data_IF_003715674595
#
_entry.id   IF_003715674595
#
_cell.length_a   1.000
_cell.length_b   1.000
_cell.length_c   1.000
_cell.angle_alpha   90.00
_cell.angle_beta   90.00
_cell.angle_gamma   90.00
#
_symmetry.space_group_name_H-M   'P 1'
#
loop_
_entity.id
_entity.type
_entity.pdbx_description
1 polymer ?
#
# COMPACT_ATOMS: atom_id res chain seq x y z
N UNK A 1 5.68 2.02 16.12
CA UNK A 1 6.62 1.40 14.85
C UNK A 1 7.62 2.01 14.56
N UNK A 2 8.62 1.03 14.05
CA UNK A 2 10.07 1.39 13.56
C UNK A 2 10.22 1.46 12.71
N UNK A 3 9.43 2.51 11.65
CA UNK A 3 9.56 2.45 10.55
C UNK A 3 10.86 2.67 9.57
N UNK A 4 12.04 3.08 10.10
CA UNK A 4 13.59 3.46 9.43
C UNK A 4 14.11 2.41 8.39
N UNK A 5 14.12 1.30 8.71
CA UNK A 5 14.04 -0.09 7.38
C UNK A 5 13.06 -0.99 7.31
N UNK A 6 12.83 -0.70 5.79
CA UNK A 6 11.89 -1.84 5.88
C UNK A 6 12.91 -2.95 5.33
N UNK A 7 12.25 -4.10 5.92
CA UNK A 7 12.76 -5.59 5.52
C UNK A 7 12.37 -6.32 3.98
N UNK A 8 13.52 -5.89 3.18
CA UNK A 8 13.11 -6.36 1.47
C UNK A 8 12.90 -7.67 1.33
N UNK A 9 13.14 -8.11 1.89
CA UNK A 9 12.89 -10.01 1.72
C UNK A 9 11.35 -10.27 2.38
N UNK A 10 11.33 -9.93 3.49
CA UNK A 10 10.26 -10.00 3.82
C UNK A 10 9.12 -8.95 3.13
N UNK A 11 8.90 -8.91 2.05
CA UNK A 11 7.72 -8.39 1.05
C UNK A 11 6.71 -9.34 0.27
N UNK A 12 5.73 -9.42 0.61
CA UNK A 12 4.62 -9.97 0.22
C UNK A 12 4.63 -10.30 -1.36
N UNK A 13 4.78 -11.25 -1.58
CA UNK A 13 5.04 -11.75 -3.84
C UNK A 13 3.45 -11.82 -4.01
N UNK A 14 2.57 -12.36 -2.81
CA UNK A 14 1.50 -12.58 -3.36
C UNK A 14 0.24 -12.00 -2.26
N UNK A 15 -0.93 -11.86 -3.02
CA UNK A 15 -2.24 -11.74 -1.84
C UNK A 15 -1.75 -12.91 -0.38
N UNK A 16 -1.83 -14.38 -0.60
CA UNK A 16 -1.66 -14.99 0.47
C UNK A 16 -0.41 -14.60 1.71
N UNK A 17 0.61 -14.31 0.81
CA UNK A 17 1.20 -13.96 1.62
C UNK A 17 1.55 -13.06 2.66
N UNK A 18 0.90 -11.77 1.55
CA UNK A 18 0.43 -10.39 2.19
C UNK A 18 -0.72 -10.64 3.62
N UNK A 19 -1.80 -11.33 3.14
CA UNK A 19 -2.27 -11.38 4.30
C UNK A 19 -1.61 -12.37 5.88
N UNK A 20 -0.56 -13.20 5.46
CA UNK A 20 0.29 -13.74 6.42
C UNK A 20 0.59 -12.42 6.97
N UNK A 21 1.56 -11.38 6.27
CA UNK A 21 2.64 -10.46 6.60
C UNK A 21 1.36 -9.51 7.24
N UNK A 22 0.58 -9.24 7.48
CA UNK A 22 -1.03 -8.82 7.85
C UNK A 22 -1.31 -9.20 9.59
N UNK A 23 -1.44 -10.42 9.43
CA UNK A 23 -1.74 -11.31 10.53
C UNK A 23 -0.35 -11.23 11.32
N UNK A 24 0.67 -11.14 10.83
CA UNK A 24 1.96 -10.75 11.54
C UNK A 24 2.42 -10.01 12.38
N UNK A 25 3.17 -10.12 13.27
CA UNK A 25 3.56 -8.51 14.52
C UNK A 25 4.57 -7.77 13.73
N UNK A 26 4.95 -8.18 12.61
CA UNK A 26 5.52 -7.09 11.98
C UNK A 26 5.43 -5.53 11.86
N UNK A 27 6.45 -5.14 12.20
CA UNK A 27 6.01 -3.34 13.28
C UNK A 27 6.90 -1.80 12.14
N UNK A 28 7.39 -2.76 11.31
CA UNK A 28 7.98 -2.01 9.86
C UNK A 28 6.94 -1.45 8.80
N UNK A 29 5.74 -2.49 8.57
CA UNK A 29 4.70 -2.24 7.83
C UNK A 29 3.51 -0.93 8.11
N UNK A 30 3.00 0.01 7.51
CA UNK A 30 2.33 0.93 8.26
C UNK A 30 0.79 0.06 7.33
N UNK A 31 -0.17 0.27 8.45
CA UNK A 31 -0.86 -0.44 8.67
C UNK A 31 -2.55 0.67 8.52
N UNK A 32 -2.19 1.65 9.05
CA UNK A 32 -3.42 2.90 8.57
C UNK A 32 -2.66 4.06 8.30
N UNK A 33 -3.52 5.31 8.22
CA UNK A 33 -3.52 6.91 7.92
C UNK A 33 -2.04 6.94 8.56
N UNK A 34 -2.18 7.35 10.58
CA UNK A 34 -1.43 7.65 10.97
C UNK A 34 0.45 7.17 10.92
N UNK A 35 0.32 5.23 11.41
CA UNK A 35 1.20 4.75 10.67
C UNK A 35 2.27 5.98 8.71
N UNK A 36 1.26 5.73 8.00
CA UNK A 36 1.91 7.01 6.64
C UNK A 36 1.90 8.35 7.21
N UNK A 37 1.53 9.00 7.82
CA UNK A 37 2.10 10.29 8.08
C UNK A 37 3.09 10.26 8.62
N UNK A 38 3.29 9.21 9.54
CA UNK A 38 4.88 9.07 10.65
C UNK A 38 5.97 8.93 9.37
N UNK A 39 5.76 8.54 8.44
CA UNK A 39 6.38 8.57 7.49
C UNK A 39 7.14 9.58 6.40
N UNK A 40 6.17 10.45 6.49
CA UNK A 40 6.65 11.60 5.76
C UNK A 40 7.93 12.58 5.71
N UNK A 41 8.56 12.36 6.53
CA UNK A 41 10.31 12.64 6.08
C UNK A 41 10.78 11.75 6.26
N UNK A 42 10.49 10.57 5.22
CA UNK A 42 11.22 9.32 4.99
C UNK A 42 11.17 9.20 3.29
N UNK A 43 12.05 9.05 2.78
CA UNK A 43 12.31 8.59 1.80
C UNK A 43 11.86 7.67 1.36
N UNK A 44 10.35 7.36 -0.02
CA UNK A 44 10.43 8.46 -0.54
C UNK A 44 9.10 9.68 -0.60
N UNK A 45 8.61 9.24 0.56
CA UNK A 45 8.25 10.59 0.68
C UNK A 45 8.32 11.85 0.83
N UNK A 46 9.51 11.82 1.40
CA UNK A 46 10.15 13.48 1.80
C UNK A 46 10.38 13.97 0.72
N UNK A 47 10.16 13.51 -0.13
CA UNK A 47 10.59 14.41 -1.89
C UNK A 47 9.35 14.98 -2.64
N UNK A 48 8.05 14.21 -1.77
CA UNK A 48 6.66 14.74 -2.03
C UNK A 48 6.13 15.97 -1.49
N UNK A 49 5.64 16.81 -2.36
CA UNK A 49 4.68 18.22 -1.44
C UNK A 49 3.88 17.41 -0.69
N UNK A 50 3.65 18.49 0.49
CA UNK A 50 2.98 18.50 1.39
C UNK A 50 1.52 18.21 0.96
N UNK A 51 0.82 18.76 -0.07
CA UNK A 51 -0.47 18.85 -1.01
C UNK A 51 -0.02 17.17 -1.21
N UNK A 52 0.66 16.52 -2.27
CA UNK A 52 0.58 15.79 -2.97
C UNK A 52 0.56 14.34 -2.04
N UNK A 53 1.20 14.33 -1.22
CA UNK A 53 1.47 13.48 0.23
C UNK A 53 0.23 13.36 0.97
N UNK A 54 -0.61 14.09 1.39
CA UNK A 54 -2.28 14.29 2.19
C UNK A 54 -2.52 13.63 1.14
N UNK A 55 -2.83 14.34 -0.48
CA UNK A 55 -3.62 13.54 -1.42
C UNK A 55 -3.79 12.19 -1.63
N UNK A 56 -2.41 11.85 -1.46
CA UNK A 56 -1.85 10.08 -1.33
C UNK A 56 -2.54 9.52 -0.33
N UNK A 57 -2.17 9.93 1.23
CA UNK A 57 -2.70 9.38 2.33
C UNK A 57 -4.24 9.58 2.49
N UNK A 58 -5.11 10.36 1.75
CA UNK A 58 -6.52 10.33 1.65
C UNK A 58 -7.20 8.96 0.59
N UNK A 59 -6.46 9.19 -0.22
CA UNK A 59 -6.58 7.81 -1.49
C UNK A 59 -6.49 6.27 -1.15
N UNK A 60 -5.92 6.21 0.16
CA UNK A 60 -5.75 5.26 0.90
C UNK A 60 -6.87 4.52 1.71
N UNK A 61 -6.91 2.98 0.67
CA UNK A 61 -8.46 2.16 1.24
C UNK A 61 -7.73 1.31 2.69
N UNK A 62 -8.28 1.78 3.57
CA UNK A 62 -7.78 0.30 4.73
C UNK A 62 -8.69 -1.11 5.00
N UNK A 63 -7.81 -2.00 5.19
CA UNK A 63 -8.69 -3.61 5.41
C UNK A 63 -7.85 -4.35 5.90
N UNK A 64 -8.51 -5.30 6.47
CA UNK A 64 -8.28 -6.53 7.29
C UNK A 64 -6.59 -6.20 7.83
N UNK A 65 -5.86 -4.97 8.10
CA UNK A 65 -5.05 -4.57 9.34
C UNK A 65 -4.21 -3.99 8.11
N UNK A 66 -4.30 -3.60 7.06
CA UNK A 66 -3.14 -3.24 6.04
C UNK A 66 -4.27 -2.22 5.08
N UNK A 67 -3.51 -1.93 3.82
CA UNK A 67 -3.84 -1.25 2.51
C UNK A 67 -4.73 -2.76 1.73
N UNK A 68 -5.89 -2.59 1.37
CA UNK A 68 -6.89 -3.10 0.43
C UNK A 68 -6.99 -2.58 -0.54
N UNK A 69 -6.49 -1.07 -0.82
CA UNK A 69 -6.37 -0.37 -1.88
C UNK A 69 -5.61 1.06 -2.06
N UNK A 70 -5.28 2.38 -3.09
CA UNK A 70 -4.80 3.16 -3.32
C UNK A 70 -4.61 3.40 -4.46
N UNK A 71 -4.44 4.97 -4.69
CA UNK A 71 -4.30 5.79 -5.56
C UNK A 71 -3.35 6.12 -5.56
N UNK A 72 -2.48 6.04 -6.02
CA UNK A 72 -0.67 6.45 -6.75
C UNK A 72 -0.68 7.76 -7.53
N UNK A 73 -1.71 8.14 -7.98
CA UNK A 73 -1.79 9.24 -8.88
C UNK A 73 -1.04 10.73 -9.04
N UNK A 74 -1.57 10.59 -7.42
CA UNK A 74 -0.54 12.19 -6.55
C UNK A 74 0.57 11.91 -6.25
N UNK A 75 1.24 10.84 -6.42
CA UNK A 75 2.90 9.91 -5.70
C UNK A 75 3.47 10.92 -7.34
N UNK A 76 2.64 10.39 -8.74
CA UNK A 76 3.42 10.49 -9.94
C UNK A 76 4.01 12.03 -10.70
N UNK A 77 3.47 12.96 -9.90
CA UNK A 77 4.32 14.19 -10.49
C UNK A 77 5.49 14.45 -9.08
N UNK A 78 6.31 13.58 -8.89
CA UNK A 78 7.53 13.83 -7.80
C UNK A 78 8.28 12.81 -7.83
N UNK A 79 7.51 11.76 -7.68
CA UNK A 79 8.21 10.52 -8.05
C UNK A 79 8.31 9.43 -8.85
N UNK A 80 9.82 8.87 -9.09
CA UNK A 80 9.87 8.00 -10.46
C UNK A 80 8.61 6.53 -10.46
N UNK A 81 8.75 5.61 -10.78
CA UNK A 81 8.33 4.69 -10.85
C UNK A 81 8.47 3.54 -9.89
N UNK A 82 9.86 3.78 -9.51
CA UNK A 82 10.44 2.86 -9.05
C UNK A 82 10.96 3.23 -7.13
N UNK A 83 10.75 4.69 -7.30
CA UNK A 83 10.32 5.07 -5.92
C UNK A 83 8.62 5.18 -5.67
N UNK A 84 7.74 4.76 -6.32
CA UNK A 84 6.35 4.46 -6.05
C UNK A 84 6.64 2.52 -5.69
N UNK A 85 7.13 2.17 -6.38
CA UNK A 85 7.18 1.00 -5.68
C UNK A 85 8.10 0.61 -4.03
N UNK A 86 8.81 1.42 -3.62
CA UNK A 86 9.16 1.92 -2.56
C UNK A 86 8.24 2.61 -1.82
N UNK A 87 7.38 3.22 -2.52
CA UNK A 87 6.21 3.84 -1.00
C UNK A 87 5.44 2.42 -0.73
N UNK A 88 5.31 1.46 -1.63
CA UNK A 88 4.18 0.18 -1.85
C UNK A 88 5.28 -0.70 -0.68
N UNK A 89 6.67 -0.92 -0.81
CA UNK A 89 7.15 -1.55 0.18
C UNK A 89 7.30 -1.29 1.73
N UNK A 90 6.73 0.16 2.01
CA UNK A 90 6.44 0.58 3.39
C UNK A 90 5.14 -0.41 3.71
N UNK A 91 4.21 -0.66 2.77
CA UNK A 91 2.99 -1.15 3.16
C UNK A 91 3.08 -2.91 3.17
N UNK A 92 4.60 -3.05 2.96
CA UNK A 92 4.88 -4.83 2.93
C UNK A 92 4.76 -5.43 1.75
N UNK A 93 4.61 -4.87 0.34
CA UNK A 93 4.08 -5.21 -0.98
C UNK A 93 5.86 -5.36 -1.73
N UNK A 94 5.47 -6.25 -2.18
CA UNK A 94 7.53 -6.29 -3.30
C UNK A 94 6.60 -5.60 -4.22
N UNK A 95 7.57 -5.81 -5.69
CA UNK A 95 6.88 -5.25 -6.73
C UNK A 95 6.68 -5.95 -7.85
N UNK A 96 6.58 -7.46 -7.62
CA UNK A 96 5.70 -8.30 -8.19
C UNK A 96 4.50 -8.49 -8.02
N UNK A 97 3.88 -8.32 -6.86
CA UNK A 97 2.87 -8.14 -6.55
C UNK A 97 2.30 -6.87 -6.87
N UNK A 98 3.02 -5.57 -6.44
CA UNK A 98 1.92 -3.96 -6.82
C UNK A 98 2.37 -3.82 -7.91
N UNK A 99 2.72 -4.82 -9.38
CA UNK A 99 2.51 -4.76 -10.65
C UNK A 99 1.55 -5.82 -11.18
N UNK A 100 1.40 -6.79 -10.44
CA UNK A 100 -0.19 -7.65 -10.55
C UNK A 100 -1.35 -6.95 -10.43
N UNK A 101 -1.13 -6.00 -9.24
CA UNK A 101 -2.52 -5.10 -8.41
C UNK A 101 -2.55 -3.96 -9.15
N UNK A 102 -1.44 -3.34 -10.36
CA UNK A 102 -1.87 -1.86 -10.64
C UNK A 102 -2.98 -1.66 -11.30
N UNK A 103 -3.39 -0.53 -12.00
CA UNK A 103 -4.66 -0.49 -13.13
C UNK A 103 -5.50 -1.17 -12.29
N UNK A 104 -5.94 -1.40 -11.20
CA UNK A 104 -7.02 -0.92 -10.48
C UNK A 104 -7.35 -0.87 -9.26
N UNK A 105 -9.08 -0.19 -8.62
CA UNK A 105 -9.30 0.53 -7.44
C UNK A 105 -9.97 -0.31 -6.78
N UNK A 106 -9.49 -0.28 -5.48
CA UNK A 106 -10.79 -1.02 -5.05
C UNK A 106 -12.45 -0.63 -4.85
N UNK A 107 -13.27 -1.28 -4.93
CA UNK A 107 -14.70 -1.02 -5.11
C UNK A 107 -15.47 -1.68 -4.11
N UNK A 108 -16.25 -1.57 -2.82
CA UNK A 108 -16.96 -2.51 -2.12
C UNK A 108 -16.09 -3.58 -1.87
N UNK A 109 -16.73 -5.07 -2.62
CA UNK A 109 -15.88 -6.06 -2.47
C UNK A 109 -15.32 -6.78 -3.38
N UNK A 110 -14.89 -6.00 -4.41
CA UNK A 110 -14.48 -6.32 -5.97
C UNK A 110 -13.22 -4.86 -6.47
N UNK A 111 -12.35 -5.47 -7.30
CA UNK A 111 -11.42 -4.35 -7.78
C UNK A 111 -12.39 -4.14 -9.33
N UNK A 112 -11.79 -2.71 -9.56
CA UNK A 112 -12.61 -2.12 -10.90
C UNK A 112 -11.41 -1.61 -11.54
N UNK A 113 -11.39 -1.05 -13.17
CA UNK A 113 -10.02 -0.82 -13.38
C UNK A 113 -10.52 0.58 -13.04
N UNK A 114 -8.91 1.22 -13.03
CA UNK A 114 -8.44 2.54 -12.64
C UNK A 114 -6.66 2.73 -12.60
N UNK A 115 -6.52 3.44 -13.92
CA UNK A 115 -4.76 3.16 -14.46
C UNK A 115 -3.71 3.92 -13.14
N UNK A 116 -4.40 4.45 -12.52
CA UNK A 116 -3.49 4.67 -11.32
C UNK A 116 -3.69 4.35 -9.88
N UNK A 117 -4.08 3.00 -9.92
CA UNK A 117 -4.71 2.58 -8.55
C UNK A 117 -3.94 1.19 -8.59
N UNK A 118 -4.01 0.80 -7.07
CA UNK A 118 -3.62 -1.04 -6.77
C UNK A 118 -5.13 -1.20 -6.24
N UNK A 119 -5.73 -2.47 -6.36
CA UNK A 119 -6.37 -3.19 -6.12
C UNK A 119 -5.76 -4.74 -5.28
N UNK A 120 -5.89 -4.58 -3.72
CA UNK A 120 -5.48 -5.90 -3.03
C UNK A 120 -6.50 -6.77 -2.35
N UNK A 121 -8.01 -6.26 -3.14
CA UNK A 121 -9.05 -6.97 -2.53
C UNK A 121 -9.44 -8.33 -3.21
N UNK A 122 -8.39 -9.09 -4.26
CA UNK A 122 -8.41 -10.35 -4.57
C UNK A 122 -9.20 -11.39 -3.93
N UNK A 123 -9.87 -11.60 -2.99
CA UNK A 123 -10.44 -12.18 -2.65
C UNK A 123 -11.97 -12.64 -2.70
N UNK A 124 -12.26 -13.18 -4.03
CA UNK A 124 -13.34 -14.34 -4.47
C UNK A 124 -14.09 -14.78 -3.13
N UNK A 125 -13.47 -15.26 -1.90
CA UNK A 125 -14.06 -15.38 -0.72
C UNK A 125 -15.19 -14.61 0.14
N UNK A 126 -16.47 -14.69 0.17
CA UNK A 126 -16.97 -13.94 1.37
C UNK A 126 -16.81 -14.51 2.50
N UNK A 127 -16.33 -13.93 3.64
CA UNK A 127 -15.80 -13.45 4.89
C UNK A 127 -17.03 -13.95 5.77
N UNK A 128 -16.81 -14.76 6.64
CA UNK A 128 -17.84 -15.16 7.92
C UNK A 128 -18.24 -13.82 9.01
N UNK A 129 -19.36 -13.22 8.73
CA UNK A 129 -19.53 -12.56 9.96
C UNK A 129 -18.77 -13.23 11.12
N UNK A 130 -18.55 -12.56 12.11
CA UNK A 130 -18.60 -12.44 13.48
C UNK A 130 -19.70 -11.79 13.98
#
# INVERSE_FOLDING_TARGET
MNTTTIDKAKLAKGIPEYHQLLASNADWIARCADDVRQLRNTPPFSKVSDKDFEAFVSGLVFGRGGIVGATYKPLMNELTISEIYDVFAHFGISVDLATRSLEYKATGSGCSFDFWSICLNETKEPFPTK
#
